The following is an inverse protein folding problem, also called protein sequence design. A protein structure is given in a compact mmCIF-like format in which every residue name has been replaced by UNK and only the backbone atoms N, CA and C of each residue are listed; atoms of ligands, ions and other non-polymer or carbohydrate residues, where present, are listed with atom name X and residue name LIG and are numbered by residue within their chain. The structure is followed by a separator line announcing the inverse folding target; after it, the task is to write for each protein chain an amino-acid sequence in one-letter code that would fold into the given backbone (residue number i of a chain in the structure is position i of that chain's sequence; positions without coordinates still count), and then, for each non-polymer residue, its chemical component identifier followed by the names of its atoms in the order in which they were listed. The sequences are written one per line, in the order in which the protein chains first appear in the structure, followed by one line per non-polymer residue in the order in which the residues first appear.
data_IF_528338924799
#
_entry.id   IF_528338924799
#
_cell.length_a   1.000
_cell.length_b   1.000
_cell.length_c   1.000
_cell.angle_alpha   90.00
_cell.angle_beta   90.00
_cell.angle_gamma   90.00
#
_symmetry.space_group_name_H-M   'P 1'
#
loop_
_entity.id
_entity.type
_entity.pdbx_description
1 polymer ?
#
# COMPACT_ATOMS: atom_id res chain seq x y z
N UNK A 1 16.62 6.31 20.81
CA UNK A 1 17.00 5.29 21.09
C UNK A 1 17.56 5.18 19.43
N UNK A 2 18.68 4.38 19.41
CA UNK A 2 19.28 4.67 17.61
C UNK A 2 19.18 3.80 16.91
N UNK A 3 18.25 3.91 16.10
CA UNK A 3 17.83 2.54 14.97
C UNK A 3 19.10 1.73 14.90
N UNK A 4 20.09 2.21 14.82
CA UNK A 4 21.74 2.08 14.16
C UNK A 4 21.71 1.22 15.33
N UNK A 5 22.17 1.69 16.73
CA UNK A 5 22.36 0.60 17.67
C UNK A 5 21.89 -0.94 18.15
N UNK A 6 20.51 -0.76 17.46
CA UNK A 6 19.52 -1.54 18.05
C UNK A 6 20.03 -2.57 16.68
N UNK A 7 20.40 -2.48 15.79
CA UNK A 7 20.64 -2.49 14.37
C UNK A 7 22.10 -3.58 14.27
N UNK A 8 22.70 -3.12 15.58
CA UNK A 8 24.43 -3.86 15.42
C UNK A 8 24.53 -4.41 16.43
N UNK A 9 23.44 -4.99 17.56
CA UNK A 9 23.67 -6.25 18.42
C UNK A 9 23.43 -7.67 18.41
N UNK A 10 23.66 -7.80 16.97
CA UNK A 10 23.66 -9.35 16.59
C UNK A 10 22.88 -10.51 16.12
N UNK A 11 23.03 -10.89 14.60
CA UNK A 11 22.84 -12.22 14.10
C UNK A 11 23.19 -12.91 13.29
N UNK A 12 23.17 -13.71 13.13
CA UNK A 12 23.99 -15.01 11.88
C UNK A 12 23.14 -14.48 10.53
N UNK A 13 22.94 -15.16 9.66
CA UNK A 13 22.57 -15.26 8.57
C UNK A 13 20.81 -14.53 7.91
N UNK A 14 20.41 -14.98 8.58
CA UNK A 14 18.69 -14.48 8.65
C UNK A 14 18.71 -13.01 9.01
N UNK A 15 19.69 -12.17 9.73
CA UNK A 15 18.92 -10.75 10.23
C UNK A 15 19.15 -10.13 8.70
N UNK A 16 19.35 -9.72 7.56
CA UNK A 16 19.52 -8.93 7.18
C UNK A 16 18.64 -8.34 5.67
N UNK A 17 17.25 -9.38 6.72
CA UNK A 17 16.32 -8.84 5.36
C UNK A 17 15.26 -8.12 6.39
N UNK A 18 15.66 -6.75 6.54
CA UNK A 18 14.49 -5.75 7.31
C UNK A 18 13.66 -5.81 5.80
N UNK A 19 12.66 -6.15 6.26
CA UNK A 19 11.14 -6.30 5.36
C UNK A 19 10.36 -4.84 6.22
N UNK A 20 9.85 -3.71 4.88
CA UNK A 20 9.14 -2.92 5.66
C UNK A 20 8.37 -3.26 6.61
N UNK A 21 7.45 -4.29 6.53
CA UNK A 21 6.40 -5.17 7.44
C UNK A 21 7.27 -5.33 8.50
N UNK A 22 8.39 -5.82 8.79
CA UNK A 22 9.11 -5.94 10.40
C UNK A 22 9.15 -4.66 10.61
N UNK A 23 10.31 -3.43 10.11
CA UNK A 23 10.24 -2.27 10.57
C UNK A 23 8.67 -1.43 11.19
N UNK A 24 7.49 -1.75 10.43
CA UNK A 24 6.54 -1.23 11.04
C UNK A 24 6.17 -2.18 12.30
N UNK A 25 5.63 -2.91 12.44
CA UNK A 25 5.64 -3.91 13.68
C UNK A 25 6.51 -3.52 14.62
N UNK A 26 7.94 -3.38 14.38
CA UNK A 26 8.39 -3.11 15.49
C UNK A 26 8.32 -1.32 16.24
N UNK A 27 7.69 -0.89 14.98
CA UNK A 27 7.55 0.77 15.61
C UNK A 27 5.96 0.47 15.99
N UNK A 28 4.87 0.04 15.58
CA UNK A 28 3.53 0.03 16.13
C UNK A 28 3.67 -0.81 17.60
N UNK A 29 4.98 -1.98 18.01
CA UNK A 29 5.09 -2.56 19.73
C UNK A 29 5.39 -1.88 20.47
N UNK A 30 6.43 -0.71 19.80
CA UNK A 30 7.56 0.14 20.84
C UNK A 30 6.45 1.55 20.81
N UNK A 31 5.79 1.94 20.13
CA UNK A 31 5.54 3.43 20.24
C UNK A 31 4.10 3.45 19.16
N UNK A 32 3.32 2.47 19.36
CA UNK A 32 1.59 2.70 19.08
C UNK A 32 1.14 4.13 19.02
N UNK A 33 0.97 5.33 19.74
CA UNK A 33 0.99 6.07 19.92
C UNK A 33 1.54 7.24 19.22
N UNK A 34 2.86 7.22 18.47
CA UNK A 34 3.70 8.06 17.63
C UNK A 34 3.00 8.20 16.35
N UNK A 35 3.07 9.40 15.89
CA UNK A 35 3.11 9.79 14.72
C UNK A 35 3.47 8.97 13.29
N UNK A 36 2.76 8.18 12.64
CA UNK A 36 3.50 7.10 11.34
C UNK A 36 3.43 8.33 10.12
N UNK A 37 2.39 8.56 9.94
CA UNK A 37 1.41 9.09 8.43
C UNK A 37 1.23 11.05 8.80
N UNK A 38 2.06 11.88 8.63
CA UNK A 38 1.50 13.62 8.72
C UNK A 38 0.67 13.63 7.05
N UNK A 39 -0.13 14.27 7.15
CA UNK A 39 -0.83 14.94 6.18
C UNK A 39 -1.52 16.31 6.53
N UNK A 40 -1.24 17.28 5.78
CA UNK A 40 -1.85 18.75 6.01
C UNK A 40 -3.37 18.68 6.16
N UNK A 41 -3.55 19.09 7.30
CA UNK A 41 -5.47 19.40 7.35
C UNK A 41 -5.77 18.24 8.07
N UNK A 42 -5.09 16.92 7.78
CA UNK A 42 -5.56 15.96 8.33
C UNK A 42 -4.95 15.48 9.79
N UNK A 43 -5.39 14.62 10.82
CA UNK A 43 -4.97 14.34 12.02
C UNK A 43 -3.79 12.84 11.49
N UNK A 44 -2.84 13.24 12.17
CA UNK A 44 -1.75 12.19 12.00
C UNK A 44 -1.95 10.58 12.41
N UNK A 45 -1.78 9.93 10.89
CA UNK A 45 -2.20 8.67 11.59
C UNK A 45 -0.78 7.68 12.56
N UNK A 46 -1.65 7.49 13.57
CA UNK A 46 -0.34 6.81 14.54
C UNK A 46 0.45 5.04 13.96
N UNK A 47 0.96 4.95 14.81
CA UNK A 47 1.85 3.57 14.02
C UNK A 47 0.88 2.78 14.45
N UNK A 48 0.27 2.19 15.91
CA UNK A 48 -0.65 1.66 16.26
C UNK A 48 -1.99 1.57 15.16
N UNK A 49 -2.57 2.44 14.67
CA UNK A 49 -3.49 3.24 13.85
C UNK A 49 -3.25 2.29 12.64
N UNK A 50 -2.03 2.84 12.21
CA UNK A 50 -1.53 2.14 10.81
C UNK A 50 -1.60 0.63 10.57
N UNK A 51 -0.53 -0.18 11.78
CA UNK A 51 -0.75 -1.29 12.47
C UNK A 51 -2.12 -1.68 11.88
N UNK A 52 -3.09 -1.68 12.26
CA UNK A 52 -4.47 -2.04 12.24
C UNK A 52 -4.97 -2.18 10.74
N UNK A 53 -4.88 -0.98 10.15
CA UNK A 53 -5.21 -0.98 8.59
C UNK A 53 -4.95 -1.25 7.91
N UNK A 54 -3.29 -2.00 8.09
CA UNK A 54 -2.42 -2.78 6.78
C UNK A 54 -3.11 -4.06 7.39
N UNK A 55 -3.29 -4.65 8.50
CA UNK A 55 -3.91 -5.79 8.60
C UNK A 55 -5.56 -5.78 8.11
N UNK A 56 -6.28 -5.10 8.21
CA UNK A 56 -7.77 -5.36 7.10
C UNK A 56 -7.21 -4.82 5.79
N UNK A 57 -6.15 -4.31 5.13
CA UNK A 57 -6.51 -4.08 3.39
C UNK A 57 -5.63 -5.63 3.58
N UNK A 58 -4.73 -6.36 4.32
CA UNK A 58 -3.72 -7.53 3.93
C UNK A 58 -5.19 -8.61 3.72
N UNK A 59 -5.96 -8.58 4.61
CA UNK A 59 -6.97 -9.76 4.53
C UNK A 59 -7.58 -9.66 3.54
N UNK A 60 -8.24 -8.33 2.93
CA UNK A 60 -9.09 -7.89 1.92
C UNK A 60 -8.40 -8.32 0.70
N UNK A 61 -7.45 -8.15 0.49
CA UNK A 61 -6.15 -8.61 -0.79
C UNK A 61 -6.38 -9.93 -0.81
N UNK A 62 -5.74 -10.43 0.04
CA UNK A 62 -5.78 -12.20 0.52
C UNK A 62 -7.61 -12.83 -0.41
N UNK A 63 -8.21 -11.72 0.78
CA UNK A 63 -9.78 -12.73 0.12
C UNK A 63 -10.03 -12.32 -1.78
N UNK A 64 -9.20 -11.01 -2.34
CA UNK A 64 -9.25 -11.04 -3.62
C UNK A 64 -8.04 -12.14 -4.20
N UNK A 65 -7.74 -12.85 -4.09
CA UNK A 65 -6.95 -13.65 -4.66
C UNK A 65 -5.41 -13.44 -4.65
N UNK A 66 -5.11 -12.13 -4.10
CA UNK A 66 -3.49 -11.66 -4.44
C UNK A 66 -2.71 -12.69 -3.60
N UNK A 67 -1.44 -12.87 -4.29
CA UNK A 67 -0.69 -13.73 -3.91
C UNK A 67 0.14 -13.04 -3.98
N UNK A 68 1.53 -13.51 -3.19
CA UNK A 68 3.15 -13.24 -3.65
C UNK A 68 3.75 -13.36 -4.79
N UNK A 69 4.22 -12.43 -5.54
CA UNK A 69 4.38 -12.42 -7.12
C UNK A 69 3.65 -11.67 -8.07
N UNK A 70 2.13 -11.55 -7.10
CA UNK A 70 1.16 -10.72 -8.03
C UNK A 70 2.01 -9.40 -8.27
N UNK A 71 1.34 -8.22 -9.07
CA UNK A 71 1.06 -7.02 -8.93
C UNK A 71 0.28 -6.24 -9.02
N UNK A 72 -0.36 -5.31 -7.75
CA UNK A 72 -1.25 -4.72 -7.47
C UNK A 72 -0.97 -2.90 -8.04
N UNK A 73 -1.87 -2.69 -9.26
CA UNK A 73 -1.39 -1.05 -9.44
C UNK A 73 -2.46 -0.33 -7.99
N UNK A 74 -2.21 1.06 -7.82
CA UNK A 74 -3.06 2.10 -7.48
C UNK A 74 -3.37 2.91 -8.33
N UNK A 75 -4.58 3.39 -8.06
CA UNK A 75 -4.75 4.79 -8.41
C UNK A 75 -5.31 5.43 -7.63
N UNK A 76 -4.77 5.87 -6.12
CA UNK A 76 -5.75 6.64 -5.11
C UNK A 76 -5.24 7.96 -5.31
N UNK A 77 -6.36 8.73 -4.77
CA UNK A 77 -5.48 10.29 -4.56
C UNK A 77 -4.47 10.45 -3.23
N UNK A 78 -3.81 11.52 -3.44
CA UNK A 78 -2.55 11.86 -2.59
C UNK A 78 -3.44 11.77 -1.05
N UNK A 79 -2.81 11.33 0.02
CA UNK A 79 -3.14 11.17 1.22
C UNK A 79 -2.70 10.16 2.18
N UNK A 80 -3.31 10.39 3.75
CA UNK A 80 -2.50 9.28 4.29
C UNK A 80 -3.50 7.45 3.92
N UNK A 81 -4.39 7.46 3.46
CA UNK A 81 -4.91 6.93 2.99
C UNK A 81 -4.09 5.68 1.67
N UNK A 82 -3.58 6.79 0.48
CA UNK A 82 -2.60 6.19 -0.41
C UNK A 82 -1.59 5.63 0.18
N UNK A 83 -0.89 6.13 0.92
CA UNK A 83 0.10 5.86 1.77
C UNK A 83 0.02 4.72 2.52
N UNK A 84 -0.88 4.32 3.56
CA UNK A 84 -1.37 2.99 4.18
C UNK A 84 -1.46 1.80 3.15
N UNK A 85 -2.48 2.27 2.48
CA UNK A 85 -2.67 1.23 1.09
C UNK A 85 -1.35 0.72 0.34
N UNK A 86 -0.37 1.93 -0.23
CA UNK A 86 0.90 1.38 -0.80
C UNK A 86 1.69 0.11 0.21
N UNK A 87 2.11 1.01 1.56
CA UNK A 87 2.23 0.49 2.53
C UNK A 87 1.78 -1.19 2.64
N UNK A 88 0.52 -1.36 2.62
CA UNK A 88 -0.11 -2.40 2.96
C UNK A 88 0.32 -3.30 2.22
N UNK A 89 -0.18 -3.26 0.97
CA UNK A 89 0.75 -3.85 -0.05
C UNK A 89 1.98 -4.21 -0.92
N UNK A 90 2.73 -3.63 -0.35
CA UNK A 90 4.14 -3.69 -0.11
C UNK A 90 4.42 -4.29 0.38
N UNK A 91 3.98 -4.84 1.57
CA UNK A 91 3.98 -5.90 2.51
C UNK A 91 3.80 -7.11 2.08
N UNK A 92 3.41 -7.42 1.28
CA UNK A 92 2.93 -9.11 0.41
C UNK A 92 3.00 -9.56 -0.60
N UNK A 93 3.55 -7.89 -1.67
CA UNK A 93 3.00 -8.15 -2.80
C UNK A 93 3.68 -7.28 -3.70
N UNK A 94 4.04 -7.35 -4.84
CA UNK A 94 4.32 -6.04 -5.86
C UNK A 94 3.41 -4.90 -6.04
N UNK A 95 3.70 -3.63 -5.34
CA UNK A 95 2.72 -2.15 -5.79
C UNK A 95 3.59 -1.29 -6.49
N UNK A 96 2.57 -1.18 -7.59
CA UNK A 96 2.57 -0.16 -8.76
C UNK A 96 1.68 0.82 -8.30
N UNK A 97 1.72 2.20 -7.61
CA UNK A 97 1.55 3.15 -7.41
C UNK A 97 1.20 4.34 -8.82
N UNK A 98 0.47 4.51 -9.43
CA UNK A 98 0.09 5.31 -10.73
C UNK A 98 -0.46 6.89 -10.12
N UNK A 99 -0.64 7.86 -10.93
CA UNK A 99 -0.96 9.04 -10.73
C UNK A 99 -2.41 9.11 -11.16
N UNK A 100 -3.26 9.41 -10.65
CA UNK A 100 -4.62 9.60 -11.00
C UNK A 100 -4.95 10.66 -12.31
N UNK A 101 -3.98 11.87 -12.18
CA UNK A 101 -3.98 12.35 -13.38
C UNK A 101 -3.42 11.82 -14.76
N UNK A 102 -3.19 10.72 -14.25
CA UNK A 102 -2.65 10.38 -16.15
C UNK A 102 -3.56 10.43 -16.96
N UNK A 103 -3.05 11.01 -18.38
CA UNK A 103 -3.69 10.51 -19.45
C UNK A 103 -4.20 9.41 -19.95
N UNK A 104 -5.67 8.95 -20.19
CA UNK A 104 -6.37 7.53 -20.51
C UNK A 104 -5.40 6.55 -21.34
N UNK A 105 -4.64 7.13 -22.12
CA UNK A 105 -3.60 6.18 -23.34
C UNK A 105 -3.12 5.89 -22.47
N UNK A 106 -1.53 6.55 -21.71
CA UNK A 106 -0.32 6.84 -20.98
C UNK A 106 -0.82 5.76 -19.88
N UNK A 107 -2.11 5.89 -19.24
CA UNK A 107 -2.32 4.90 -17.70
C UNK A 107 -2.91 3.41 -18.33
N UNK A 108 -3.73 3.34 -19.64
CA UNK A 108 -3.42 1.66 -20.85
C UNK A 108 -1.72 1.50 -21.10
N UNK A 109 -1.40 2.34 -21.59
CA UNK A 109 -0.07 1.68 -21.79
C UNK A 109 0.84 1.08 -21.03
N UNK A 110 0.54 1.87 -19.60
CA UNK A 110 1.13 1.57 -18.14
C UNK A 110 0.47 0.42 -17.62
N UNK A 111 -0.61 -0.43 -17.63
CA UNK A 111 -1.40 -1.15 -17.20
C UNK A 111 -1.27 -1.99 -17.81
N UNK A 112 -0.54 -1.98 -19.36
CA UNK A 112 0.21 -3.15 -20.55
C UNK A 112 1.03 -3.84 -19.87
N UNK A 113 2.42 -2.66 -19.39
CA UNK A 113 3.63 -2.94 -19.22
C UNK A 113 3.51 -3.71 -17.81
N UNK A 114 2.46 -2.88 -16.58
CA UNK A 114 2.72 -3.69 -15.51
C UNK A 114 2.18 -5.14 -15.71
N UNK A 115 1.05 -5.38 -16.45
CA UNK A 115 0.17 -6.47 -15.96
C UNK A 115 -0.47 -6.94 -14.72
N UNK A 116 -0.89 -5.65 -13.92
CA UNK A 116 -1.61 -6.30 -12.98
C UNK A 116 -2.36 -7.33 -12.38
N UNK A 117 -2.38 -7.76 -11.95
CA UNK A 117 -3.74 -8.86 -11.34
C UNK A 117 -5.18 -8.40 -10.50
N UNK A 118 -4.50 -6.99 -10.00
CA UNK A 118 -5.52 -6.38 -9.39
C UNK A 118 -5.35 -4.76 -9.49
N UNK A 119 -6.39 -4.01 -9.61
CA UNK A 119 -6.59 -2.60 -9.90
C UNK A 119 -6.92 -1.87 -8.70
N UNK A 120 -6.53 -1.22 -7.68
CA UNK A 120 -7.22 -0.44 -6.26
C UNK A 120 -7.33 1.00 -6.27
N UNK A 121 -8.84 1.48 -6.29
CA UNK A 121 -9.00 2.96 -7.21
C UNK A 121 -9.76 3.12 -5.93
N UNK A 122 -10.24 4.48 -5.64
CA UNK A 122 -10.52 5.08 -4.91
C UNK A 122 -12.06 5.18 -5.14
N UNK A 123 -13.06 4.98 -4.07
CA UNK A 123 -14.59 5.49 -5.14
C UNK A 123 -14.97 6.54 -5.73
N UNK A 124 -14.39 7.69 -6.01
CA UNK A 124 -14.52 8.77 -6.80
C UNK A 124 -13.54 8.78 -7.96
N UNK A 125 -12.66 7.76 -8.00
CA UNK A 125 -12.07 7.40 -9.10
C UNK A 125 -12.71 7.46 -10.43
N UNK A 126 -12.09 8.04 -11.65
CA UNK A 126 -12.91 8.64 -12.85
C UNK A 126 -13.22 7.90 -13.68
N UNK A 127 -13.83 7.48 -14.71
CA UNK A 127 -14.41 5.73 -15.19
C UNK A 127 -13.82 5.81 -16.07
N UNK A 128 -12.99 6.14 -16.69
CA UNK A 128 -11.71 6.03 -17.79
C UNK A 128 -11.08 5.33 -17.11
N UNK A 129 -10.07 5.48 -15.96
CA UNK A 129 -9.63 4.42 -15.22
C UNK A 129 -9.95 3.07 -15.16
N UNK A 130 -11.30 3.09 -14.73
CA UNK A 130 -12.07 1.50 -14.37
C UNK A 130 -12.42 0.80 -15.65
N UNK A 131 -12.82 1.78 -17.06
CA UNK A 131 -12.71 1.22 -18.35
C UNK A 131 -11.42 0.80 -18.74
N UNK A 132 -10.23 1.31 -18.76
CA UNK A 132 -9.08 1.17 -19.05
C UNK A 132 -8.63 -0.21 -18.58
N UNK A 133 -8.95 -0.24 -16.87
CA UNK A 133 -8.63 -1.91 -16.67
C UNK A 133 -9.79 -2.53 -16.82
N UNK A 134 -11.32 -2.52 -16.96
CA UNK A 134 -11.79 -3.35 -17.98
C UNK A 134 -11.57 -3.93 -18.90
N UNK A 135 -11.22 -2.98 -19.80
CA UNK A 135 -10.76 -3.34 -21.34
C UNK A 135 -9.63 -4.47 -21.31
N UNK A 136 -8.60 -4.28 -20.44
CA UNK A 136 -7.57 -5.42 -20.20
C UNK A 136 -7.90 -6.83 -19.22
N UNK A 137 -9.07 -6.67 -18.73
CA UNK A 137 -9.62 -8.15 -17.88
C UNK A 137 -9.02 -7.66 -16.62
N UNK A 138 -8.95 -6.47 -16.14
CA UNK A 138 -8.07 -6.31 -15.02
C UNK A 138 -8.90 -6.09 -13.66
N UNK A 139 -8.66 -7.06 -13.28
CA UNK A 139 -10.19 -6.92 -11.74
C UNK A 139 -9.64 -5.14 -11.10
N UNK A 140 -10.91 -4.88 -10.54
CA UNK A 140 -11.07 -3.53 -9.89
C UNK A 140 -11.30 -4.00 -7.98
N UNK A 141 -10.51 -3.35 -7.19
CA UNK A 141 -11.16 -3.40 -5.75
C UNK A 141 -11.22 -1.96 -5.81
N UNK A 142 -12.16 -1.68 -4.58
CA UNK A 142 -12.56 -0.24 -4.17
C UNK A 142 -11.50 -0.25 -2.76
N UNK A 143 -10.65 1.04 -2.42
CA UNK A 143 -10.23 1.41 -1.37
C UNK A 143 -10.63 2.52 -0.36
N UNK A 144 -11.61 1.90 0.49
CA UNK A 144 -12.06 3.05 1.59
C UNK A 144 -10.79 3.22 2.36
N UNK A 145 -10.63 4.21 2.50
CA UNK A 145 -9.41 4.80 3.30
C UNK A 145 -10.45 4.40 5.01
N UNK A 146 -10.06 4.03 5.66
CA UNK A 146 -10.69 4.41 7.13
C UNK A 146 -10.22 6.00 7.68
N UNK A 147 -11.41 6.68 8.08
CA UNK A 147 -10.81 8.18 8.39
C UNK A 147 -10.39 8.10 9.94
N UNK A 148 -9.11 7.79 9.75
CA UNK A 148 -8.29 8.19 11.12
C UNK A 148 -9.10 9.43 12.21
#
# INVERSE_FOLDING_TARGET
MDIEAAMRSGLGADERAFTIARLLAVRAAASPDAPAIAAPGMADLSYGALADQLGDVAARLAALGVQPGCRVALVLPEGSACAATLLAVAQFTTCAPLDPALPADVLADTLDRIGPALLLVAAETAADVRAAAAARGIATAEVRPDPA
#
